data_IF_180991470600
#
_entry.id   IF_180991470600
#
_cell.length_a   1.000
_cell.length_b   1.000
_cell.length_c   1.000
_cell.angle_alpha   90.00
_cell.angle_beta   90.00
_cell.angle_gamma   90.00
#
_symmetry.space_group_name_H-M   'P 1'
#
loop_
_entity.id
_entity.type
_entity.pdbx_description
1 polymer ?
#
# COMPACT_ATOMS: atom_id res chain seq x y z
N UNK A 1 -18.07 2.84 -70.79
CA UNK A 1 -16.37 3.15 -69.92
C UNK A 1 -16.64 3.71 -68.51
N UNK A 2 -15.94 2.25 -67.67
CA UNK A 2 -16.76 2.66 -66.52
C UNK A 2 -15.65 3.54 -65.83
N UNK A 3 -15.91 4.09 -65.12
CA UNK A 3 -14.99 5.19 -63.89
C UNK A 3 -14.64 5.02 -63.29
N UNK A 4 -13.47 4.13 -62.42
CA UNK A 4 -12.68 3.58 -61.60
C UNK A 4 -12.36 4.39 -60.46
N UNK A 5 -13.19 4.63 -59.83
CA UNK A 5 -13.11 5.36 -58.19
C UNK A 5 -12.13 4.63 -57.34
N UNK A 6 -10.45 5.17 -57.46
CA UNK A 6 -9.55 4.48 -56.36
C UNK A 6 -9.78 5.35 -55.23
N UNK A 7 -10.80 4.25 -54.34
CA UNK A 7 -10.47 4.92 -52.48
C UNK A 7 -9.10 4.90 -52.10
N UNK A 8 -8.45 5.36 -51.83
CA UNK A 8 -7.48 5.85 -51.02
C UNK A 8 -7.46 5.87 -49.64
N UNK A 9 -7.44 4.61 -48.90
CA UNK A 9 -7.48 3.94 -47.40
C UNK A 9 -6.28 4.94 -47.17
N UNK A 10 -6.64 6.19 -46.02
CA UNK A 10 -5.42 6.76 -45.58
C UNK A 10 -5.47 5.85 -44.23
N UNK A 11 -4.15 5.14 -44.11
CA UNK A 11 -3.69 4.32 -42.84
C UNK A 11 -2.93 5.45 -41.83
N UNK A 12 -3.59 6.14 -40.66
CA UNK A 12 -3.15 6.78 -39.71
C UNK A 12 -2.59 5.60 -38.71
N UNK A 13 -0.74 6.30 -38.91
CA UNK A 13 -0.16 5.05 -37.79
C UNK A 13 -0.73 5.88 -36.72
N UNK A 14 -1.18 4.67 -35.53
CA UNK A 14 -1.65 5.03 -34.37
C UNK A 14 -0.22 5.31 -33.77
N UNK A 15 0.35 6.19 -33.07
CA UNK A 15 1.55 6.35 -32.14
C UNK A 15 1.26 6.08 -30.70
N UNK A 16 1.17 4.74 -30.73
CA UNK A 16 1.29 4.04 -29.09
C UNK A 16 2.64 4.53 -28.80
N UNK A 17 2.59 5.72 -27.72
CA UNK A 17 3.56 6.10 -26.94
C UNK A 17 3.83 4.76 -26.16
N UNK A 18 5.05 4.78 -25.23
CA UNK A 18 5.63 3.59 -24.12
C UNK A 18 4.42 4.26 -23.18
N UNK A 19 4.09 3.40 -22.72
CA UNK A 19 3.20 3.57 -21.39
C UNK A 19 4.09 2.98 -20.03
N UNK A 20 4.76 4.07 -19.91
CA UNK A 20 6.11 3.70 -18.54
C UNK A 20 5.30 3.46 -16.93
N UNK A 21 4.53 2.17 -16.96
CA UNK A 21 4.35 1.54 -16.11
C UNK A 21 5.69 1.74 -14.62
N UNK A 22 5.24 2.39 -14.08
CA UNK A 22 6.13 2.71 -12.48
C UNK A 22 5.90 1.54 -11.87
N UNK A 23 6.34 0.61 -12.00
CA UNK A 23 6.91 -1.10 -11.10
C UNK A 23 7.10 -1.08 -9.82
N UNK A 24 5.87 -0.79 -9.03
CA UNK A 24 6.64 -1.13 -7.48
C UNK A 24 7.30 -2.19 -7.42
N UNK A 25 8.64 -2.71 -7.04
CA UNK A 25 9.26 -3.82 -6.48
C UNK A 25 8.81 -4.04 -5.16
N UNK A 26 8.36 -5.72 -5.25
CA UNK A 26 7.87 -5.84 -3.70
C UNK A 26 9.51 -6.11 -3.18
N UNK A 27 9.25 -5.42 -2.04
CA UNK A 27 10.46 -5.92 -0.81
C UNK A 27 9.64 -7.34 -0.09
N UNK A 28 11.44 -7.78 0.09
CA UNK A 28 10.51 -9.10 1.34
C UNK A 28 10.50 -8.54 2.49
N UNK A 29 10.10 -9.71 3.28
CA UNK A 29 9.58 -9.08 4.82
C UNK A 29 10.30 -8.46 5.40
N UNK A 30 11.65 -8.68 5.28
CA UNK A 30 12.93 -8.38 6.54
C UNK A 30 12.64 -6.60 5.51
N UNK A 31 13.17 -6.37 4.80
CA UNK A 31 13.05 -5.13 3.74
C UNK A 31 11.70 -4.35 3.95
N UNK A 32 10.97 -4.85 4.06
CA UNK A 32 9.49 -4.48 4.25
C UNK A 32 9.92 -3.42 6.03
N UNK A 33 10.29 -4.39 6.95
CA UNK A 33 10.14 -3.81 8.12
C UNK A 33 11.22 -3.06 8.56
N UNK A 34 12.52 -2.97 8.12
CA UNK A 34 13.80 -2.52 7.83
C UNK A 34 12.90 -0.93 7.67
N UNK A 35 12.85 -1.07 6.50
CA UNK A 35 12.83 0.16 5.97
C UNK A 35 11.16 1.46 6.35
N UNK A 36 10.87 0.61 7.25
CA UNK A 36 9.78 1.11 8.19
C UNK A 36 9.88 2.12 9.10
N UNK A 37 9.59 3.29 9.14
CA UNK A 37 9.79 4.53 10.70
C UNK A 37 8.94 4.35 11.51
N UNK A 38 7.63 3.52 11.50
CA UNK A 38 6.72 2.80 12.29
C UNK A 38 5.86 2.06 11.78
N UNK A 39 5.43 1.15 12.36
CA UNK A 39 4.35 -0.05 11.83
C UNK A 39 3.02 -0.04 12.82
N UNK A 40 1.99 0.15 12.68
CA UNK A 40 0.74 0.47 13.59
C UNK A 40 -0.43 -0.55 13.40
N UNK A 41 -0.96 -1.16 13.99
CA UNK A 41 -2.91 -1.23 13.78
C UNK A 41 -3.09 -0.83 14.11
N UNK A 42 -4.06 -0.09 13.17
CA UNK A 42 -5.08 0.93 12.78
C UNK A 42 -5.99 1.16 12.30
N UNK A 43 -7.61 1.92 12.79
CA UNK A 43 -8.77 1.73 11.79
C UNK A 43 -8.91 3.47 11.38
N UNK A 44 -9.20 3.78 10.36
CA UNK A 44 -9.62 5.00 10.01
C UNK A 44 -10.93 5.66 10.44
N UNK A 45 -10.72 6.65 11.13
CA UNK A 45 -11.66 7.46 11.71
C UNK A 45 -12.44 8.66 10.27
N UNK A 46 -11.30 9.26 9.29
CA UNK A 46 -12.13 10.10 8.98
C UNK A 46 -10.82 10.28 7.50
N UNK A 47 -11.61 10.64 6.51
CA UNK A 47 -10.64 11.03 5.22
C UNK A 47 -11.44 12.57 5.13
N UNK A 48 -10.45 13.31 4.51
CA UNK A 48 -10.58 15.10 4.65
C UNK A 48 -9.80 15.24 2.66
N UNK A 49 -10.65 15.14 1.78
CA UNK A 49 -9.33 15.38 0.80
C UNK A 49 -9.43 16.74 0.57
N UNK A 50 -8.31 17.83 0.05
CA UNK A 50 -8.41 19.10 -0.36
C UNK A 50 -7.31 19.59 -1.03
N UNK A 51 -7.66 20.51 -2.06
CA UNK A 51 -6.70 21.10 -2.68
C UNK A 51 -5.78 21.84 -2.28
N UNK A 52 -4.16 20.76 -2.48
CA UNK A 52 -2.80 21.33 -1.71
C UNK A 52 -1.84 22.11 -2.92
N UNK A 53 -0.89 22.98 -2.49
CA UNK A 53 -0.21 23.40 -3.41
C UNK A 53 1.20 22.68 -3.37
N UNK A 54 1.65 22.54 -4.73
CA UNK A 54 3.00 21.85 -4.83
C UNK A 54 4.03 22.46 -3.74
N UNK A 55 4.92 21.95 -3.10
CA UNK A 55 6.18 22.73 -2.55
C UNK A 55 7.00 22.93 -3.50
N UNK A 56 7.39 22.09 -4.43
CA UNK A 56 8.34 22.25 -5.52
C UNK A 56 7.68 23.08 -6.58
N UNK A 57 6.85 23.16 -7.06
CA UNK A 57 5.75 24.23 -7.74
C UNK A 57 4.85 24.80 -7.76
N UNK A 58 4.52 25.68 -6.46
CA UNK A 58 3.43 26.79 -6.01
C UNK A 58 2.56 26.90 -7.53
N UNK A 59 2.59 27.25 -8.48
CA UNK A 59 1.54 27.37 -9.63
C UNK A 59 1.19 25.85 -9.92
N UNK A 60 1.32 24.95 -9.69
CA UNK A 60 0.27 23.43 -9.62
C UNK A 60 0.14 23.07 -8.20
N UNK A 61 -1.36 22.68 -8.27
CA UNK A 61 -2.26 22.27 -6.65
C UNK A 61 -2.30 20.84 -7.63
N UNK A 62 -2.31 19.88 -6.20
CA UNK A 62 -2.66 18.50 -6.20
C UNK A 62 -3.84 18.52 -5.10
N UNK A 63 -4.79 17.54 -4.86
CA UNK A 63 -5.66 16.93 -4.26
C UNK A 63 -5.02 16.09 -3.41
N UNK A 64 -4.58 16.31 -2.18
CA UNK A 64 -4.02 15.35 -1.11
C UNK A 64 -5.48 15.37 -0.31
N UNK A 65 -5.12 13.93 0.60
CA UNK A 65 -6.37 13.33 1.64
C UNK A 65 -5.25 12.96 2.62
N UNK A 66 -5.69 13.80 3.82
CA UNK A 66 -5.45 13.66 5.16
C UNK A 66 -6.34 12.12 6.03
N UNK A 67 -5.69 11.36 6.18
CA UNK A 67 -6.65 10.30 6.49
C UNK A 67 -6.31 10.06 8.50
N UNK A 68 -7.09 10.69 9.08
CA UNK A 68 -7.19 10.32 10.62
C UNK A 68 -7.18 8.77 10.84
N UNK A 69 -6.35 8.13 11.69
CA UNK A 69 -6.36 7.02 12.33
C UNK A 69 -6.07 7.15 13.77
N UNK A 70 -7.45 6.08 14.07
CA UNK A 70 -7.54 5.78 15.85
C UNK A 70 -5.99 4.62 15.65
N UNK A 71 -5.04 4.73 16.57
CA UNK A 71 -3.93 3.56 16.90
C UNK A 71 -4.52 2.43 17.85
N UNK A 72 -4.83 1.30 17.52
CA UNK A 72 -5.24 0.43 18.07
C UNK A 72 -4.17 -0.43 18.98
N UNK A 73 -2.59 -0.66 17.96
CA UNK A 73 -1.73 -1.24 18.18
C UNK A 73 -0.23 -0.16 18.13
N UNK A 74 0.51 -0.37 18.68
CA UNK A 74 2.17 0.05 18.04
C UNK A 74 3.11 -0.82 18.18
N UNK A 75 3.07 -1.09 16.60
CA UNK A 75 4.02 -2.46 16.90
C UNK A 75 5.05 -2.11 16.52
N UNK A 76 5.73 -1.36 16.38
CA UNK A 76 7.24 -1.33 15.87
C UNK A 76 7.22 0.72 15.72
N UNK A 77 8.53 1.26 16.42
CA UNK A 77 8.68 2.49 16.12
C UNK A 77 7.97 3.47 17.27
N UNK A 78 8.15 4.72 16.15
CA UNK A 78 7.21 5.97 17.13
C UNK A 78 5.90 6.75 16.84
N UNK A 79 5.19 6.20 16.36
CA UNK A 79 3.90 6.74 15.96
C UNK A 79 3.74 8.13 16.53
N UNK A 80 3.58 9.35 15.53
CA UNK A 80 3.05 10.24 16.23
C UNK A 80 2.00 10.03 16.58
N UNK A 81 0.92 11.06 18.04
CA UNK A 81 0.04 11.26 18.38
C UNK A 81 -0.60 12.98 18.54
N UNK A 82 -2.08 12.76 17.74
CA UNK A 82 -2.61 12.09 17.11
C UNK A 82 -2.36 11.84 15.81
N UNK A 83 -2.46 10.45 14.86
CA UNK A 83 -2.09 9.84 13.86
C UNK A 83 -2.63 10.16 12.60
N UNK A 84 -1.75 11.15 11.72
CA UNK A 84 -2.48 11.73 10.65
C UNK A 84 -1.61 10.91 9.26
N UNK A 85 -2.23 10.35 8.50
CA UNK A 85 -1.55 10.32 7.21
C UNK A 85 -1.69 11.68 6.18
N UNK A 86 -1.11 11.63 5.45
CA UNK A 86 -1.11 13.16 4.08
C UNK A 86 -0.45 12.33 3.09
N UNK A 87 -1.97 11.63 2.12
CA UNK A 87 -2.00 10.97 0.91
C UNK A 87 -1.93 11.21 -0.52
N UNK A 88 -1.21 11.47 -1.28
CA UNK A 88 -1.98 12.22 -2.18
C UNK A 88 -3.00 11.10 -3.39
N UNK A 89 -3.44 12.36 -3.53
CA UNK A 89 -5.22 11.63 -4.40
C UNK A 89 -6.21 11.91 -3.83
N UNK A 90 -7.37 11.76 -4.27
CA UNK A 90 -8.89 11.99 -3.42
C UNK A 90 -9.76 12.07 -4.27
N UNK A 91 -10.91 13.01 -3.34
CA UNK A 91 -11.75 13.59 -4.91
C UNK A 91 -12.46 14.88 -3.92
N UNK A 92 -12.17 16.19 -4.70
CA UNK A 92 -12.41 17.73 -4.01
C UNK A 92 -13.74 17.97 -4.94
N UNK A 93 -14.90 18.19 -4.61
CA UNK A 93 -16.12 18.18 -5.38
C UNK A 93 -16.42 17.20 -6.66
N UNK A 94 -16.13 17.99 -7.66
CA UNK A 94 -16.20 17.01 -8.98
C UNK A 94 -14.58 16.58 -9.34
N UNK A 95 -13.72 16.98 -9.24
CA UNK A 95 -12.65 16.86 -9.34
C UNK A 95 -11.56 15.39 -8.46
N UNK A 96 -11.10 14.40 -9.28
CA UNK A 96 -10.62 13.11 -8.54
C UNK A 96 -9.22 13.19 -9.22
N UNK A 97 -8.26 12.89 -7.99
CA UNK A 97 -7.00 12.71 -8.61
C UNK A 97 -6.59 10.81 -8.30
N UNK A 98 -6.40 10.27 -9.16
CA UNK A 98 -5.88 9.00 -8.91
C UNK A 98 -4.33 8.65 -8.77
N UNK A 99 -3.63 8.29 -7.98
CA UNK A 99 -2.33 7.58 -8.04
C UNK A 99 -2.75 5.96 -7.76
N UNK A 100 -1.67 5.57 -8.74
CA UNK A 100 -1.39 4.19 -8.97
C UNK A 100 -0.44 3.69 -7.63
N UNK A 101 -1.07 2.82 -7.22
CA UNK A 101 -0.34 1.77 -6.10
C UNK A 101 -0.37 2.40 -4.84
N UNK A 102 -1.30 3.73 -4.60
CA UNK A 102 -2.22 3.82 -3.83
C UNK A 102 -2.55 3.30 -2.56
N UNK A 103 -3.21 2.77 -1.70
CA UNK A 103 -4.05 1.94 -0.98
C UNK A 103 -5.24 2.84 -1.12
N UNK A 104 -6.38 2.28 -1.28
CA UNK A 104 -7.68 2.90 -1.07
C UNK A 104 -8.48 2.78 0.55
N UNK A 105 -7.83 4.08 1.28
CA UNK A 105 -8.63 3.58 2.62
C UNK A 105 -9.98 3.95 2.75
N UNK A 106 -10.65 3.38 4.02
CA UNK A 106 -12.42 3.37 4.22
C UNK A 106 -12.38 3.41 5.59
N UNK A 107 -12.89 4.67 5.45
CA UNK A 107 -14.15 4.80 7.14
C UNK A 107 -14.54 3.72 7.84
N UNK A 108 -13.95 3.16 8.59
CA UNK A 108 -13.96 2.23 9.76
C UNK A 108 -13.27 0.57 9.22
N UNK A 109 -12.53 0.66 8.36
CA UNK A 109 -11.27 -0.41 8.04
C UNK A 109 -10.30 -0.29 9.00
N UNK A 110 -9.62 -1.18 9.23
CA UNK A 110 -8.85 -1.92 10.13
C UNK A 110 -7.88 -2.22 9.42
N UNK A 111 -6.46 -2.11 9.27
CA UNK A 111 -5.35 -2.17 8.99
C UNK A 111 -4.07 -2.28 9.47
N UNK A 112 -3.31 -2.85 9.18
CA UNK A 112 -1.92 -3.04 9.72
C UNK A 112 -0.53 -1.85 8.50
N UNK A 113 -0.70 -1.02 9.21
CA UNK A 113 0.41 -0.18 8.25
C UNK A 113 1.44 0.17 8.78
N UNK A 114 2.58 -0.24 7.53
CA UNK A 114 4.16 -0.04 7.70
C UNK A 114 4.18 1.51 7.09
N UNK A 115 4.71 2.35 8.00
CA UNK A 115 4.39 3.93 7.54
C UNK A 115 6.15 3.74 7.49
N UNK A 116 6.49 5.18 6.08
CA UNK A 116 7.44 5.63 5.40
C UNK A 116 7.30 7.16 5.35
N UNK A 117 8.02 8.25 5.72
CA UNK A 117 8.32 9.11 4.77
C UNK A 117 6.75 10.01 5.04
N UNK A 118 5.80 9.57 6.45
CA UNK A 118 4.24 10.78 6.56
C UNK A 118 4.72 11.74 6.41
N UNK A 119 3.84 12.93 5.03
CA UNK A 119 4.54 14.15 5.00
C UNK A 119 5.38 14.46 4.54
N UNK A 120 6.56 13.69 3.43
CA UNK A 120 7.58 13.72 2.55
C UNK A 120 7.49 13.01 0.94
N UNK A 121 6.07 11.95 1.45
CA UNK A 121 5.80 10.86 0.09
C UNK A 121 4.83 11.18 -0.23
N UNK A 122 4.09 11.26 -1.32
CA UNK A 122 3.23 10.67 -2.21
C UNK A 122 2.33 9.94 -1.63
N UNK A 123 3.19 8.86 -1.36
CA UNK A 123 2.01 7.56 -0.24
C UNK A 123 2.98 7.37 0.75
N UNK A 124 2.11 7.70 2.24
CA UNK A 124 3.50 7.55 3.09
C UNK A 124 3.59 6.03 3.82
N UNK A 125 3.48 4.88 2.69
CA UNK A 125 3.44 3.75 2.80
C UNK A 125 5.13 3.19 2.64
N UNK A 126 5.71 2.14 3.52
CA UNK A 126 6.85 1.42 2.53
C UNK A 126 6.49 0.79 1.63
N UNK A 127 6.99 1.29 0.04
CA UNK A 127 6.61 0.27 -0.69
C UNK A 127 5.29 0.66 -1.39
N UNK A 128 4.71 2.11 -1.27
CA UNK A 128 2.91 2.19 -1.18
C UNK A 128 1.90 1.13 -0.92
N UNK A 129 1.15 0.62 -1.84
CA UNK A 129 0.13 -0.62 -1.63
C UNK A 129 0.80 -2.13 -0.97
N UNK A 130 1.99 -2.03 -0.88
CA UNK A 130 2.84 -3.30 -0.42
C UNK A 130 3.00 -3.15 1.45
N UNK A 131 3.04 -1.81 1.46
CA UNK A 131 3.03 -1.58 3.26
C UNK A 131 1.66 -1.06 4.06
N UNK A 132 0.33 -1.80 2.98
CA UNK A 132 -0.84 -1.47 3.65
C UNK A 132 -1.57 -3.30 3.53
N UNK A 133 -1.86 -3.62 4.70
CA UNK A 133 -2.88 -4.87 5.23
C UNK A 133 -4.03 -4.42 6.22
N UNK A 134 -5.14 -4.71 5.07
CA UNK A 134 -6.15 -4.63 5.77
C UNK A 134 -7.05 -6.35 6.63
N UNK A 135 -7.31 -5.79 7.74
CA UNK A 135 -7.51 -6.89 8.52
C UNK A 135 -9.03 -7.16 8.71
N UNK A 136 -9.62 -8.13 8.65
CA UNK A 136 -11.07 -8.37 8.28
C UNK A 136 -11.57 -9.68 8.94
N UNK A 137 -12.42 -9.44 9.76
CA UNK A 137 -12.63 -10.64 10.61
C UNK A 137 -13.91 -11.47 10.09
N UNK A 138 -12.91 -12.88 10.00
CA UNK A 138 -13.74 -14.03 9.31
C UNK A 138 -15.24 -14.53 10.42
N UNK A 139 -15.86 -14.44 9.38
CA UNK A 139 -17.25 -14.74 9.87
C UNK A 139 -17.32 -16.13 9.93
N UNK A 140 -16.45 -16.91 9.63
CA UNK A 140 -16.73 -18.41 10.08
C UNK A 140 -15.62 -18.46 11.64
N UNK A 141 -14.63 -18.33 11.51
CA UNK A 141 -14.01 -18.40 12.94
C UNK A 141 -13.94 -17.18 13.63
N UNK A 142 -14.42 -15.86 13.26
CA UNK A 142 -14.49 -15.16 14.20
C UNK A 142 -13.21 -14.52 14.82
N UNK A 143 -11.82 -14.93 13.58
CA UNK A 143 -10.29 -14.30 14.03
C UNK A 143 -10.31 -13.38 12.98
N UNK A 144 -9.46 -12.25 13.54
CA UNK A 144 -9.04 -11.02 12.44
C UNK A 144 -8.06 -11.69 11.60
N UNK A 145 -8.21 -12.15 10.17
CA UNK A 145 -7.37 -12.47 9.17
C UNK A 145 -6.86 -10.87 8.48
N UNK A 146 -5.27 -11.11 8.15
CA UNK A 146 -4.71 -9.95 7.44
C UNK A 146 -4.51 -10.21 6.34
N UNK A 147 -5.48 -9.37 5.58
CA UNK A 147 -5.32 -9.35 3.61
C UNK A 147 -3.88 -9.02 3.01
N UNK A 148 -3.88 -8.69 1.91
CA UNK A 148 -2.91 -7.94 1.20
C UNK A 148 -3.44 -7.16 0.42
N UNK A 149 -2.98 -5.73 0.33
CA UNK A 149 -3.72 -4.70 -0.67
C UNK A 149 -4.89 -5.37 -1.65
N UNK A 150 -4.79 -6.13 -2.49
CA UNK A 150 -5.08 -6.98 -3.34
C UNK A 150 -6.47 -7.53 -2.62
N UNK A 151 -6.96 -8.02 -1.61
CA UNK A 151 -7.66 -8.59 -1.13
C UNK A 151 -7.49 -10.02 -0.59
N UNK A 152 -5.84 -10.24 -0.99
CA UNK A 152 -6.23 -11.88 -1.20
C UNK A 152 -5.20 -12.15 0.57
N UNK A 153 -5.46 -13.20 0.96
CA UNK A 153 -5.33 -13.58 2.33
C UNK A 153 -3.70 -13.80 2.51
N UNK A 154 -3.31 -13.51 3.57
CA UNK A 154 -1.53 -13.52 3.99
C UNK A 154 -1.50 -15.25 4.61
N UNK A 155 -0.66 -15.38 3.92
CA UNK A 155 -0.40 -16.87 4.38
C UNK A 155 0.45 -17.26 5.52
N UNK A 156 1.41 -16.19 4.77
CA UNK A 156 2.95 -16.18 5.48
C UNK A 156 3.76 -14.93 4.67
N UNK A 157 5.10 -14.90 5.51
CA UNK A 157 6.20 -13.40 5.28
C UNK A 157 6.35 -13.27 3.89
N UNK A 158 6.87 -14.93 3.12
CA UNK A 158 6.85 -14.84 1.75
C UNK A 158 5.56 -14.67 0.84
N UNK A 159 4.77 -14.39 1.44
CA UNK A 159 3.53 -13.60 0.20
C UNK A 159 3.41 -12.37 0.47
N UNK A 160 4.65 -11.63 1.07
CA UNK A 160 4.69 -10.17 0.67
C UNK A 160 5.24 -9.62 -0.13
N UNK A 161 6.47 -10.48 -0.33
CA UNK A 161 7.33 -10.25 -1.86
C UNK A 161 6.42 -10.55 -3.48
N UNK A 162 5.14 -11.04 -3.12
CA UNK A 162 4.57 -11.70 -4.43
C UNK A 162 4.03 -10.42 -4.95
N UNK A 163 3.76 -10.47 -6.51
CA UNK A 163 3.37 -9.03 -7.10
C UNK A 163 1.99 -8.99 -6.67
N UNK A 164 0.98 -8.06 -6.65
CA UNK A 164 -0.15 -7.29 -6.05
C UNK A 164 -0.75 -7.58 -7.58
N UNK A 165 -0.58 -7.66 -8.60
CA UNK A 165 -1.13 -7.59 -10.07
C UNK A 165 -1.92 -9.12 -9.93
N UNK A 166 -3.07 -9.04 -10.53
CA UNK A 166 -3.44 -10.24 -10.56
C UNK A 166 -2.58 -11.34 -11.94
N UNK A 167 -1.76 -11.97 -11.70
CA UNK A 167 -0.87 -12.90 -12.69
C UNK A 167 -1.88 -14.24 -12.42
N UNK A 168 -1.55 -14.38 -13.67
CA UNK A 168 -2.22 -16.23 -13.73
C UNK A 168 -1.33 -17.18 -12.82
N UNK A 169 -0.65 -16.72 -12.23
CA UNK A 169 -0.06 -18.07 -11.57
C UNK A 169 -0.51 -18.62 -10.79
N UNK A 170 -0.54 -20.10 -10.57
CA UNK A 170 -1.55 -20.85 -9.55
C UNK A 170 0.00 -20.68 -8.60
N UNK A 171 -0.07 -19.82 -7.49
CA UNK A 171 0.19 -19.84 -6.44
C UNK A 171 0.24 -21.62 -5.30
N UNK A 172 0.67 -22.58 -5.74
CA UNK A 172 0.96 -24.04 -5.09
C UNK A 172 0.52 -23.92 -3.39
N UNK A 173 -0.39 -23.44 -2.68
CA UNK A 173 0.11 -23.82 -1.55
C UNK A 173 -0.66 -25.18 -1.01
N UNK A 174 0.16 -25.14 0.62
CA UNK A 174 -0.11 -26.12 1.50
C UNK A 174 -1.55 -26.03 1.61
N UNK A 175 -2.57 -27.27 1.26
CA UNK A 175 -3.93 -27.49 1.59
C UNK A 175 -4.03 -27.10 3.14
N UNK A 176 -2.96 -27.32 3.43
CA UNK A 176 -3.27 -27.12 5.58
C UNK A 176 -2.29 -25.77 6.06
N UNK A 177 -2.22 -24.52 5.17
CA UNK A 177 -2.04 -23.41 5.52
C UNK A 177 -2.95 -22.29 6.16
N UNK A 178 -2.70 -22.48 7.18
CA UNK A 178 -3.58 -21.03 7.54
C UNK A 178 -3.84 -19.81 7.50
N UNK A 179 -4.91 -19.01 6.72
CA UNK A 179 -4.01 -17.43 6.80
C UNK A 179 -3.28 -17.11 8.43
N UNK A 180 -2.61 -15.75 8.28
CA UNK A 180 -2.08 -15.12 9.26
C UNK A 180 -3.15 -14.52 9.80
N UNK A 181 -3.69 -15.07 11.10
CA UNK A 181 -4.17 -13.91 12.02
C UNK A 181 -3.32 -12.02 12.45
N UNK A 182 -4.03 -11.45 12.44
CA UNK A 182 -3.70 -9.78 12.92
C UNK A 182 -2.50 -10.07 13.82
N UNK A 183 -2.84 -10.96 15.47
CA UNK A 183 -2.08 -11.17 16.31
C UNK A 183 -0.41 -12.04 15.53
N UNK A 184 -0.52 -13.09 15.12
CA UNK A 184 0.54 -14.10 14.32
C UNK A 184 1.61 -12.44 13.67
N UNK A 185 0.87 -12.24 12.63
CA UNK A 185 1.44 -11.10 11.92
C UNK A 185 2.21 -9.96 12.86
N UNK A 186 1.66 -9.21 13.50
CA UNK A 186 1.89 -8.53 14.31
C UNK A 186 3.16 -8.89 15.48
N UNK A 187 3.09 -10.16 16.10
CA UNK A 187 4.57 -10.62 16.53
C UNK A 187 5.53 -11.15 15.57
N UNK A 188 5.31 -11.51 14.27
CA UNK A 188 6.22 -11.78 13.08
C UNK A 188 6.88 -10.07 13.09
N UNK A 189 6.32 -9.22 12.60
CA UNK A 189 6.73 -7.57 12.28
C UNK A 189 7.82 -7.18 13.71
N UNK A 190 7.03 -7.90 15.25
CA UNK A 190 8.55 -7.31 16.57
C UNK A 190 9.79 -8.34 16.31
N UNK A 191 9.75 -9.51 15.98
CA UNK A 191 10.04 -10.95 16.08
C UNK A 191 11.56 -10.24 15.03
N UNK A 192 11.28 -9.59 13.70
CA UNK A 192 12.17 -9.17 12.51
C UNK A 192 12.61 -8.01 12.91
N UNK A 193 11.62 -7.22 14.24
CA UNK A 193 12.54 -5.89 14.07
C UNK A 193 13.65 -5.77 14.80
N UNK A 194 13.15 -6.50 16.33
CA UNK A 194 14.32 -6.85 16.79
C UNK A 194 15.23 -7.93 16.80
N UNK A 195 15.37 -8.36 15.63
CA UNK A 195 16.57 -9.17 14.81
C UNK A 195 17.24 -8.64 14.26
N UNK A 196 16.51 -7.56 13.49
CA UNK A 196 17.49 -6.20 12.96
C UNK A 196 18.25 -5.21 13.75
N UNK A 197 17.54 -5.32 14.44
CA UNK A 197 18.33 -3.96 15.85
C UNK A 197 19.28 -4.77 16.57
N UNK A 198 19.30 -5.98 16.83
CA UNK A 198 20.33 -6.84 17.44
C UNK A 198 21.38 -7.02 16.72
N UNK A 199 21.09 -7.29 15.45
CA UNK A 199 22.19 -7.11 13.91
C UNK A 199 23.12 -6.26 14.00
N UNK A 200 22.41 -4.43 13.74
CA UNK A 200 22.77 -3.38 13.96
C UNK A 200 23.27 -3.11 14.96
N UNK A 201 23.22 -3.20 16.01
CA UNK A 201 23.68 -2.86 17.24
C UNK A 201 24.30 -3.98 18.07
N UNK A 202 24.99 -4.78 17.90
CA UNK A 202 25.30 -5.82 18.93
C UNK A 202 25.52 -5.76 20.45
N UNK A 203 25.82 -4.47 20.56
CA UNK A 203 26.34 -4.03 21.79
C UNK A 203 24.54 -3.90 23.10
N UNK A 204 23.66 -3.57 22.62
CA UNK A 204 22.38 -4.33 22.99
C UNK A 204 21.85 -5.11 23.76
N UNK A 205 23.04 -6.41 23.16
CA UNK A 205 22.60 -7.72 24.55
C UNK A 205 23.87 -7.51 25.62
N UNK A 206 24.95 -6.54 25.57
CA UNK A 206 25.59 -6.81 26.98
C UNK A 206 25.04 -5.74 27.68
#
# INVERSE_FOLDING_TARGET
>A
MPRLSLLTLLLLPVLAGPAHATTVIAPDFENLVARTDYAVRAEVVSLKSSWRENPDDPAQRYIGTRVELRVLEVITGQPPSPLFLEVMGGQVGRDVMTVEGAPDFRVGEESILFVQGNGRQVVPLTAMMHGFYPVRRDARTGEDRVHRSNGKLLYSEHDVMLPLAATSGVVMRNPRARPLSAADFTTRIRQTATAIAERENPDLLR
#
